data_IF_525946840799
#
_entry.id   IF_525946840799
#
_cell.length_a   1.000
_cell.length_b   1.000
_cell.length_c   1.000
_cell.angle_alpha   90.00
_cell.angle_beta   90.00
_cell.angle_gamma   90.00
#
_symmetry.space_group_name_H-M   'P 1'
#
loop_
_entity.id
_entity.type
_entity.pdbx_description
1 polymer ?
#
# COMPACT_ATOMS: atom_id res chain seq x y z
N UNK A 1 -33.41 -21.31 23.51
CA UNK A 1 -33.50 -20.60 21.95
C UNK A 1 -33.51 -18.99 21.57
N UNK A 2 -32.65 -19.04 21.23
CA UNK A 2 -31.88 -17.64 20.45
C UNK A 2 -31.88 -18.23 19.00
N UNK A 3 -32.35 -17.18 18.17
CA UNK A 3 -32.36 -17.12 16.73
C UNK A 3 -31.48 -17.22 15.65
N UNK A 4 -31.20 -18.05 15.44
CA UNK A 4 -30.29 -18.20 13.77
C UNK A 4 -30.49 -17.71 12.77
N UNK A 5 -30.66 -16.12 12.75
CA UNK A 5 -30.70 -15.82 11.30
C UNK A 5 -29.66 -16.17 10.16
N UNK A 6 -30.41 -16.27 9.02
CA UNK A 6 -30.33 -16.85 8.32
C UNK A 6 -29.15 -15.75 7.26
N UNK A 7 -28.02 -16.15 7.49
CA UNK A 7 -26.73 -15.44 6.23
C UNK A 7 -25.92 -17.08 5.83
N UNK A 8 -26.89 -18.09 4.65
CA UNK A 8 -25.60 -19.00 4.27
C UNK A 8 -24.76 -18.78 3.23
N UNK A 9 -23.84 -18.12 3.23
CA UNK A 9 -22.75 -17.74 2.77
C UNK A 9 -21.83 -18.28 2.99
N UNK A 10 -21.30 -19.38 1.59
CA UNK A 10 -20.21 -20.51 2.36
C UNK A 10 -19.03 -19.62 2.33
N UNK A 11 -18.23 -19.78 4.03
CA UNK A 11 -17.05 -18.66 4.12
C UNK A 11 -16.02 -18.99 3.72
N UNK A 12 -15.57 -18.37 2.82
CA UNK A 12 -14.52 -18.11 1.46
C UNK A 12 -12.65 -18.75 1.99
N UNK A 13 -12.80 -19.53 1.09
CA UNK A 13 -11.28 -20.13 1.20
C UNK A 13 -10.42 -19.42 2.51
N UNK A 14 -10.30 -18.17 2.21
CA UNK A 14 -8.94 -17.35 2.36
C UNK A 14 -9.41 -17.57 4.36
N UNK A 15 -10.45 -17.47 4.60
CA UNK A 15 -11.00 -17.24 5.83
C UNK A 15 -10.70 -18.83 6.58
N UNK A 16 -10.97 -19.48 5.83
CA UNK A 16 -10.85 -21.40 6.14
C UNK A 16 -9.65 -21.64 6.62
N UNK A 17 -8.83 -21.09 4.86
CA UNK A 17 -7.25 -21.42 5.74
C UNK A 17 -6.72 -20.19 6.39
N UNK A 18 -7.30 -19.78 7.43
CA UNK A 18 -6.22 -18.92 8.56
C UNK A 18 -5.76 -20.16 9.12
N UNK A 19 -4.34 -19.51 9.30
CA UNK A 19 -3.48 -20.50 10.29
C UNK A 19 -3.92 -20.84 11.64
N UNK A 20 -3.84 -21.54 12.38
CA UNK A 20 -4.23 -22.16 13.38
C UNK A 20 -3.30 -22.12 14.69
N UNK A 21 -1.78 -21.71 14.23
CA UNK A 21 -0.48 -21.44 14.88
C UNK A 21 0.54 -20.95 13.91
N UNK A 22 1.19 -19.80 14.20
CA UNK A 22 2.46 -19.79 13.61
C UNK A 22 3.19 -20.66 13.20
N UNK A 23 3.36 -22.27 13.44
CA UNK A 23 3.94 -22.67 12.12
C UNK A 23 2.97 -22.86 10.94
N UNK A 24 2.12 -22.44 11.19
CA UNK A 24 1.17 -22.71 9.44
C UNK A 24 1.27 -21.32 9.02
N UNK A 25 1.99 -20.45 9.81
CA UNK A 25 2.31 -18.85 9.13
C UNK A 25 3.10 -19.05 7.54
N UNK A 26 2.73 -18.93 6.28
CA UNK A 26 3.62 -18.65 4.71
C UNK A 26 4.66 -17.84 5.37
N UNK A 27 5.56 -17.84 5.27
CA UNK A 27 6.57 -16.57 5.04
C UNK A 27 6.79 -16.02 6.31
N UNK A 28 7.37 -15.11 6.24
CA UNK A 28 7.81 -13.63 7.24
C UNK A 28 9.08 -14.63 8.05
N UNK A 29 9.59 -15.58 8.32
CA UNK A 29 10.54 -16.22 9.02
C UNK A 29 11.41 -15.74 9.55
N UNK A 30 11.79 -14.36 9.21
CA UNK A 30 12.43 -13.30 9.94
C UNK A 30 12.25 -12.92 11.40
N UNK A 31 10.63 -13.22 11.62
CA UNK A 31 9.80 -12.87 12.81
C UNK A 31 9.60 -14.19 13.55
N UNK A 32 9.53 -15.23 12.69
CA UNK A 32 9.11 -16.50 13.68
C UNK A 32 10.08 -17.60 13.82
N UNK A 33 11.30 -17.09 13.73
CA UNK A 33 12.61 -17.88 14.26
C UNK A 33 12.78 -18.25 16.13
N UNK A 34 13.54 -18.63 16.52
CA UNK A 34 13.97 -19.10 17.51
C UNK A 34 14.15 -17.87 18.48
N UNK A 35 13.24 -17.20 19.62
CA UNK A 35 13.77 -16.19 20.61
C UNK A 35 13.05 -14.75 20.26
N UNK A 36 12.06 -15.09 18.60
CA UNK A 36 11.13 -13.47 18.57
C UNK A 36 10.40 -13.79 19.41
N UNK A 37 10.27 -12.22 19.27
CA UNK A 37 8.72 -11.87 20.34
C UNK A 37 7.75 -12.13 20.00
N UNK A 38 7.09 -12.42 18.87
CA UNK A 38 6.09 -13.24 18.30
C UNK A 38 6.20 -14.29 18.73
N UNK A 39 6.72 -15.44 18.81
CA UNK A 39 6.31 -16.79 19.60
C UNK A 39 6.50 -16.60 20.82
N UNK A 40 7.71 -15.57 21.59
CA UNK A 40 7.21 -15.64 23.20
C UNK A 40 6.08 -15.13 23.51
N UNK A 41 5.40 -14.45 22.79
CA UNK A 41 3.95 -13.96 22.63
C UNK A 41 3.05 -15.05 22.85
N UNK A 42 3.14 -16.08 21.29
CA UNK A 42 1.76 -17.27 21.25
C UNK A 42 2.06 -18.50 22.05
N UNK A 43 3.71 -18.81 23.01
CA UNK A 43 3.95 -19.65 23.75
C UNK A 43 2.74 -19.72 25.02
N UNK A 44 2.44 -21.35 25.59
CA UNK A 44 1.47 -21.41 26.41
C UNK A 44 2.07 -21.23 27.79
N UNK A 45 0.91 -21.04 28.79
CA UNK A 45 1.17 -20.46 30.23
C UNK A 45 1.85 -21.27 31.38
N UNK A 46 3.33 -21.67 30.88
CA UNK A 46 3.68 -22.33 32.00
C UNK A 46 5.30 -21.93 31.78
N UNK A 47 5.61 -21.56 30.52
CA UNK A 47 7.28 -21.19 29.86
C UNK A 47 6.98 -19.55 29.57
N UNK A 48 5.74 -19.06 29.34
CA UNK A 48 5.46 -17.66 29.28
C UNK A 48 5.91 -16.94 29.86
N UNK A 49 7.02 -16.22 30.66
CA UNK A 49 7.19 -14.73 31.19
C UNK A 49 5.76 -13.73 30.77
N UNK A 50 5.32 -13.19 31.35
CA UNK A 50 4.29 -11.86 31.23
C UNK A 50 4.90 -11.09 30.36
N UNK A 51 5.35 -11.15 29.09
CA UNK A 51 5.86 -10.45 28.18
C UNK A 51 4.40 -9.43 28.06
N UNK A 52 4.29 -8.89 28.83
CA UNK A 52 2.77 -7.44 28.13
C UNK A 52 3.01 -6.29 27.33
N UNK A 53 4.04 -6.85 26.24
CA UNK A 53 4.70 -6.27 25.33
C UNK A 53 3.87 -5.96 24.41
N UNK A 54 3.17 -4.93 24.33
CA UNK A 54 2.10 -4.47 22.72
C UNK A 54 2.68 -4.64 21.64
N UNK A 55 2.02 -4.96 20.12
CA UNK A 55 3.07 -5.39 18.98
C UNK A 55 2.32 -4.79 17.86
N UNK A 56 3.12 -3.68 17.26
CA UNK A 56 2.60 -3.15 15.73
C UNK A 56 3.05 -4.05 14.82
N UNK A 57 2.31 -4.28 14.19
CA UNK A 57 2.37 -5.30 12.91
C UNK A 57 2.52 -4.19 11.82
N UNK A 58 3.58 -3.61 10.81
CA UNK A 58 3.39 -2.48 9.61
C UNK A 58 3.69 -3.61 8.77
N UNK A 59 2.92 -3.41 7.25
CA UNK A 59 3.36 -3.74 6.15
C UNK A 59 1.99 -4.00 5.34
N UNK A 60 2.35 -4.23 3.86
CA UNK A 60 1.05 -3.95 2.92
C UNK A 60 0.45 -5.21 3.43
N UNK A 61 -0.75 -4.58 2.22
CA UNK A 61 -1.60 -5.17 2.40
C UNK A 61 -1.63 -7.01 1.92
N UNK A 62 -2.52 -8.10 2.42
CA UNK A 62 -2.38 -9.29 2.03
C UNK A 62 -0.86 -9.97 2.93
N UNK A 63 -0.04 -9.16 3.58
CA UNK A 63 0.88 -10.37 4.30
C UNK A 63 0.44 -10.82 5.40
N UNK A 64 -0.36 -11.19 6.17
CA UNK A 64 -1.05 -11.81 6.97
C UNK A 64 -1.13 -11.14 8.31
N UNK A 65 -1.26 -9.57 8.54
CA UNK A 65 -1.04 -9.06 9.50
C UNK A 65 -2.06 -9.63 10.45
N UNK A 66 -3.47 -9.46 10.16
CA UNK A 66 -4.73 -10.16 10.93
C UNK A 66 -4.55 -11.51 11.27
N UNK A 67 -4.21 -12.58 10.35
CA UNK A 67 -4.08 -13.60 10.34
C UNK A 67 -2.95 -14.41 11.52
N UNK A 68 -1.90 -13.59 11.43
CA UNK A 68 -0.57 -13.35 12.41
C UNK A 68 -1.25 -12.90 13.73
N UNK A 69 -1.97 -12.09 14.13
CA UNK A 69 -2.26 -12.14 15.66
C UNK A 69 -3.82 -12.74 15.94
N UNK A 70 -4.54 -13.59 15.31
CA UNK A 70 -5.38 -14.60 15.67
C UNK A 70 -4.39 -15.74 15.67
N UNK A 71 -2.92 -16.34 15.05
CA UNK A 71 -2.44 -17.40 15.94
C UNK A 71 -2.25 -16.78 16.48
N UNK A 72 -1.40 -15.96 17.57
CA UNK A 72 -1.07 -15.37 18.34
C UNK A 72 -1.69 -15.85 19.48
N UNK A 73 -3.24 -15.36 19.10
CA UNK A 73 -4.11 -15.67 20.29
C UNK A 73 -4.45 -16.98 20.62
N UNK A 74 -4.70 -17.63 19.72
CA UNK A 74 -5.27 -18.91 19.49
C UNK A 74 -4.05 -20.25 20.46
N UNK A 75 -3.30 -20.08 19.59
CA UNK A 75 -1.66 -20.67 20.35
C UNK A 75 -1.24 -20.20 21.56
N UNK A 76 -1.83 -18.90 22.28
CA UNK A 76 -1.62 -18.99 23.36
C UNK A 76 -2.77 -19.05 23.96
N UNK A 77 -3.85 -19.37 23.74
CA UNK A 77 -4.95 -19.57 24.30
C UNK A 77 -5.77 -18.11 25.54
N UNK A 78 -5.09 -17.25 24.75
CA UNK A 78 -5.80 -15.58 25.04
C UNK A 78 -7.14 -15.31 24.44
N UNK A 79 -7.66 -14.89 25.17
CA UNK A 79 -9.39 -14.35 24.97
C UNK A 79 -8.89 -13.80 23.35
N UNK A 80 -9.33 -13.57 21.88
CA UNK A 80 -8.94 -12.56 21.23
C UNK A 80 -10.46 -11.56 20.99
N UNK A 81 -9.65 -10.06 20.85
CA UNK A 81 -11.31 -9.11 20.47
C UNK A 81 -10.61 -8.45 19.62
N UNK A 82 -11.37 -8.17 18.94
CA UNK A 82 -11.05 -7.25 17.40
C UNK A 82 -12.34 -6.07 17.12
N UNK A 83 -11.25 -4.79 17.67
CA UNK A 83 -11.95 -3.68 16.74
C UNK A 83 -11.43 -3.26 15.51
N UNK A 84 -12.70 -2.54 14.88
CA UNK A 84 -12.66 -2.32 13.25
C UNK A 84 -12.08 -0.73 13.77
N UNK A 85 -11.10 0.05 13.40
CA UNK A 85 -10.61 0.79 13.66
C UNK A 85 -11.60 2.47 12.91
N UNK A 86 -12.25 1.74 12.00
CA UNK A 86 -13.51 2.32 10.70
C UNK A 86 -14.50 2.82 11.69
N UNK A 87 -15.34 2.09 12.50
CA UNK A 87 -16.72 1.73 13.28
C UNK A 87 -16.23 2.05 14.95
N UNK A 88 -14.93 1.51 15.26
CA UNK A 88 -15.10 1.71 16.88
C UNK A 88 -14.88 3.29 17.36
N UNK A 89 -15.78 3.62 18.21
CA UNK A 89 -15.29 5.22 19.09
C UNK A 89 -14.84 5.18 20.16
N UNK A 90 -14.39 6.09 20.65
CA UNK A 90 -13.77 5.79 22.18
C UNK A 90 -14.34 5.17 23.25
N UNK A 91 -15.53 5.17 23.15
CA UNK A 91 -16.90 4.60 24.09
C UNK A 91 -16.16 2.98 23.91
N UNK A 92 -16.78 2.44 23.12
CA UNK A 92 -16.46 0.93 22.25
C UNK A 92 -15.01 0.61 22.99
N UNK A 93 -14.13 1.52 22.37
CA UNK A 93 -12.54 0.81 23.30
C UNK A 93 -12.77 1.08 24.56
N UNK A 94 -13.28 1.60 25.80
CA UNK A 94 -13.08 2.00 26.87
C UNK A 94 -14.02 1.17 27.61
N UNK A 95 -14.92 0.04 26.69
CA UNK A 95 -16.16 -0.79 27.36
C UNK A 95 -15.31 -2.50 26.85
N UNK A 96 -14.10 -2.04 25.68
CA UNK A 96 -13.38 -3.58 25.98
C UNK A 96 -12.37 -3.20 26.71
N UNK A 97 -11.58 -2.13 27.31
CA UNK A 97 -10.81 -2.07 28.45
C UNK A 97 -11.28 -2.74 29.63
N UNK A 98 -12.56 -2.06 29.90
CA UNK A 98 -13.16 -2.15 31.27
C UNK A 98 -13.94 -3.92 31.51
N UNK A 99 -14.02 -4.47 30.38
CA UNK A 99 -14.26 -6.11 30.13
C UNK A 99 -12.81 -7.09 30.38
N UNK A 100 -12.15 -6.62 30.02
CA UNK A 100 -11.08 -7.31 30.22
C UNK A 100 -10.07 -7.34 31.17
N UNK A 101 -10.25 -6.14 32.04
CA UNK A 101 -9.76 -5.74 33.02
C UNK A 101 -10.70 -6.45 33.65
N UNK A 102 -12.35 -6.83 33.38
CA UNK A 102 -13.18 -7.50 34.76
C UNK A 102 -12.80 -8.92 34.58
N UNK A 103 -12.21 -9.42 33.46
CA UNK A 103 -12.02 -10.80 32.79
C UNK A 103 -11.08 -11.13 33.43
N UNK A 104 -9.55 -10.08 33.76
CA UNK A 104 -8.44 -10.68 34.06
C UNK A 104 -8.66 -11.08 35.75
N UNK A 105 -9.26 -10.02 36.31
CA UNK A 105 -9.47 -9.89 38.25
C UNK A 105 -10.50 -10.78 38.40
N UNK A 106 -11.25 -11.49 37.50
CA UNK A 106 -12.13 -12.64 37.79
C UNK A 106 -11.65 -13.96 37.74
N UNK A 107 -11.11 -14.49 36.33
CA UNK A 107 -10.62 -15.57 35.71
C UNK A 107 -9.08 -15.80 35.62
N UNK A 108 -8.32 -14.60 35.64
CA UNK A 108 -7.28 -14.50 35.08
C UNK A 108 -6.43 -14.85 33.53
N UNK A 109 -7.56 -14.10 32.66
CA UNK A 109 -7.29 -14.56 31.26
C UNK A 109 -7.14 -13.16 31.22
N UNK A 110 -5.74 -13.52 30.14
CA UNK A 110 -5.34 -12.27 29.36
C UNK A 110 -5.99 -12.09 27.99
N UNK A 111 -6.36 -10.81 27.76
CA UNK A 111 -7.17 -10.48 26.53
C UNK A 111 -6.02 -10.30 25.27
N UNK A 112 -5.96 -10.52 23.67
CA UNK A 112 -5.49 -9.89 23.06
C UNK A 112 -6.45 -8.54 22.30
N UNK A 113 -6.12 -7.78 22.30
CA UNK A 113 -7.01 -6.68 21.65
C UNK A 113 -5.95 -6.58 20.31
N UNK A 114 -7.17 -6.67 19.21
CA UNK A 114 -6.51 -6.71 17.96
C UNK A 114 -7.16 -5.13 17.36
N UNK A 115 -6.32 -4.53 16.49
CA UNK A 115 -6.84 -3.37 16.20
C UNK A 115 -6.36 -3.23 14.39
N UNK A 116 -7.42 -3.67 13.52
CA UNK A 116 -6.46 -3.63 12.29
C UNK A 116 -6.86 -2.15 11.38
N UNK A 117 -6.02 -1.93 10.88
CA UNK A 117 -5.82 0.03 10.20
C UNK A 117 -5.42 1.08 11.48
N UNK A 118 -4.90 0.52 12.36
CA UNK A 118 -4.59 1.99 13.21
C UNK A 118 -4.45 3.38 13.26
N UNK A 119 -3.95 3.65 12.19
CA UNK A 119 -3.43 4.57 11.21
C UNK A 119 -5.48 5.39 11.08
N UNK A 120 -5.99 4.56 10.94
CA UNK A 120 -7.25 5.52 11.29
C UNK A 120 -8.09 5.85 12.43
N UNK A 121 -7.84 5.33 13.70
CA UNK A 121 -8.00 5.87 14.81
C UNK A 121 -7.23 7.62 15.20
N UNK A 122 -8.12 8.14 15.14
CA UNK A 122 -8.32 9.97 15.83
C UNK A 122 -6.83 9.69 17.14
N UNK A 123 -6.42 10.54 18.20
CA UNK A 123 -5.65 10.87 18.67
C UNK A 123 -6.17 10.42 20.25
N UNK A 124 -7.76 10.34 20.23
CA UNK A 124 -8.04 10.51 21.25
C UNK A 124 -9.01 8.52 21.79
N UNK A 125 -8.97 8.54 20.27
CA UNK A 125 -9.06 7.03 20.58
C UNK A 125 -7.70 6.02 20.76
N UNK A 126 -6.82 6.59 20.50
CA UNK A 126 -5.56 6.11 20.72
C UNK A 126 -5.00 6.43 22.18
N UNK A 127 -5.63 7.38 22.78
CA UNK A 127 -5.22 7.78 24.20
C UNK A 127 -5.71 7.05 24.95
N UNK A 128 -7.61 6.54 24.65
CA UNK A 128 -7.88 5.71 25.68
C UNK A 128 -7.56 4.36 25.44
N UNK A 129 -6.87 3.89 24.51
CA UNK A 129 -5.47 2.63 24.86
C UNK A 129 -4.78 2.71 25.93
N UNK A 130 -4.61 3.45 26.44
CA UNK A 130 -3.24 3.86 26.93
C UNK A 130 -3.26 2.96 28.58
N UNK A 131 -4.49 3.27 28.90
CA UNK A 131 -4.36 2.53 30.35
C UNK A 131 -4.24 1.31 30.74
N UNK A 132 -5.14 0.61 29.20
CA UNK A 132 -5.07 -0.92 28.97
C UNK A 132 -3.95 -1.52 28.58
N UNK A 133 -2.81 -0.70 27.99
CA UNK A 133 -1.70 -1.50 27.51
C UNK A 133 -0.82 -0.99 29.00
N UNK A 134 -0.72 -0.13 29.42
CA UNK A 134 0.43 0.40 30.38
C UNK A 134 0.45 -0.89 31.54
N UNK A 135 -0.94 -1.21 32.04
CA UNK A 135 -1.58 -1.60 33.27
C UNK A 135 -1.74 -3.03 32.81
N UNK A 136 -1.22 -3.46 31.56
CA UNK A 136 -1.48 -4.83 30.95
C UNK A 136 -3.17 -5.76 31.18
N UNK A 137 -3.74 -4.75 30.98
CA UNK A 137 -5.44 -5.10 31.01
C UNK A 137 -5.45 -5.93 29.96
N UNK A 138 -5.10 -5.96 28.64
CA UNK A 138 -4.58 -6.13 27.22
C UNK A 138 -3.29 -6.03 27.03
N UNK A 139 -3.31 -7.21 26.07
CA UNK A 139 -2.11 -7.38 25.11
C UNK A 139 -2.49 -6.86 23.63
N UNK A 140 -1.95 -5.52 23.13
CA UNK A 140 -2.32 -5.04 22.31
C UNK A 140 -1.62 -5.34 20.86
N UNK A 141 -2.27 -5.61 19.74
CA UNK A 141 -1.63 -6.27 18.36
C UNK A 141 -2.32 -5.67 17.70
N UNK A 142 -2.00 -4.36 17.28
CA UNK A 142 -2.28 -3.09 15.88
C UNK A 142 -1.54 -3.48 15.27
N UNK A 143 -2.09 -3.11 13.74
CA UNK A 143 -1.80 -3.31 12.48
C UNK A 143 -1.82 -2.12 11.39
N UNK A 144 -0.73 -2.16 10.91
CA UNK A 144 -1.46 -0.76 9.52
C UNK A 144 -0.27 -1.21 8.50
N UNK A 145 -0.94 -0.39 7.31
CA UNK A 145 -0.29 -0.54 6.00
C UNK A 145 0.27 0.73 5.70
N UNK A 146 0.21 1.77 6.93
CA UNK A 146 0.76 3.50 6.34
C UNK A 146 2.04 3.15 7.72
N UNK A 147 2.73 4.27 7.62
CA UNK A 147 4.50 3.78 8.68
C UNK A 147 3.62 4.55 9.82
N UNK A 148 3.89 3.84 10.68
CA UNK A 148 3.62 4.21 12.35
C UNK A 148 3.98 4.82 12.94
N UNK A 149 5.05 5.76 12.50
CA UNK A 149 5.88 7.06 13.22
C UNK A 149 5.20 8.28 12.73
N UNK A 150 3.46 8.12 11.72
CA UNK A 150 3.23 9.52 11.25
C UNK A 150 1.55 8.97 12.32
N UNK A 151 1.14 7.98 12.04
CA UNK A 151 -0.10 7.49 12.52
C UNK A 151 -0.24 7.43 13.56
N UNK A 152 0.55 6.96 14.54
CA UNK A 152 0.43 6.15 16.21
C UNK A 152 1.02 7.24 16.75
N UNK A 153 0.40 7.63 18.11
CA UNK A 153 0.95 8.33 18.94
C UNK A 153 2.34 7.93 19.81
N UNK A 154 2.79 8.76 20.04
CA UNK A 154 4.55 8.48 20.97
C UNK A 154 4.50 7.64 22.01
N UNK A 155 3.42 7.99 22.52
CA UNK A 155 3.47 7.00 24.01
C UNK A 155 2.64 5.68 23.91
N UNK A 156 1.99 5.24 22.70
CA UNK A 156 1.13 3.93 22.05
C UNK A 156 3.27 2.97 21.67
N UNK A 157 3.59 4.32 20.73
CA UNK A 157 4.96 3.24 19.87
C UNK A 157 6.37 3.31 21.00
N UNK A 158 6.67 3.69 22.06
CA UNK A 158 7.30 3.79 23.11
C UNK A 158 7.02 2.29 24.51
N UNK A 159 6.08 1.81 23.53
CA UNK A 159 5.45 0.70 24.53
C UNK A 159 5.10 -0.76 23.64
N UNK A 160 5.20 -0.43 22.45
CA UNK A 160 5.33 -1.25 21.45
C UNK A 160 6.28 -1.88 20.60
N UNK A 161 6.12 -3.44 20.55
CA UNK A 161 7.82 -3.38 19.58
C UNK A 161 6.58 -3.25 17.91
N UNK A 162 7.82 -2.78 16.97
CA UNK A 162 7.40 -2.59 15.99
C UNK A 162 7.72 -3.69 15.20
N UNK A 163 7.34 -4.54 14.37
CA UNK A 163 7.78 -5.44 13.46
C UNK A 163 7.05 -5.44 12.13
N UNK A 164 8.01 -5.37 11.72
CA UNK A 164 7.74 -4.69 9.22
C UNK A 164 7.52 -6.78 8.77
N UNK A 165 5.99 -6.75 8.48
CA UNK A 165 6.10 -7.94 7.76
C UNK A 165 6.16 -7.80 6.18
N UNK A 166 6.84 -8.60 5.43
CA UNK A 166 7.76 -8.33 4.15
C UNK A 166 6.37 -9.12 2.96
N UNK A 167 6.32 -8.70 1.72
CA UNK A 167 5.44 -9.52 0.81
C UNK A 167 5.62 -10.73 0.85
N UNK A 168 5.12 -11.72 0.60
CA UNK A 168 5.37 -13.20 0.75
C UNK A 168 6.18 -13.31 -0.85
N UNK A 169 6.81 -14.14 -0.57
CA UNK A 169 7.87 -14.69 -2.02
C UNK A 169 7.03 -15.84 -2.46
N UNK A 170 7.80 -16.10 -3.66
CA UNK A 170 6.88 -16.55 -4.24
C UNK A 170 6.89 -18.09 -3.77
N UNK A 171 7.70 -18.74 -3.28
CA UNK A 171 7.83 -19.84 -2.32
C UNK A 171 7.00 -19.68 -1.83
N UNK A 172 7.00 -19.01 -0.82
CA UNK A 172 5.67 -18.70 0.66
C UNK A 172 4.28 -18.84 -0.14
N UNK A 173 4.02 -18.52 -0.85
CA UNK A 173 2.81 -18.24 -2.47
C UNK A 173 2.75 -19.55 -2.70
N UNK A 174 3.45 -20.24 -2.85
CA UNK A 174 3.35 -22.01 -3.88
C UNK A 174 3.07 -22.56 -2.71
N UNK A 175 3.70 -22.96 -1.58
CA UNK A 175 3.31 -23.48 -0.07
C UNK A 175 1.96 -23.23 0.42
N UNK A 176 1.72 -22.26 0.19
CA UNK A 176 0.09 -22.16 0.77
C UNK A 176 -0.80 -21.54 -0.31
N UNK A 177 -0.66 -22.34 -1.57
CA UNK A 177 -1.69 -22.63 -2.70
C UNK A 177 -1.82 -24.45 -2.31
N UNK A 178 -0.64 -24.91 -2.21
CA UNK A 178 -0.28 -26.90 -2.28
C UNK A 178 -1.25 -27.29 -1.10
N UNK A 179 -1.12 -26.34 0.55
CA UNK A 179 -1.35 -26.57 1.25
C UNK A 179 -3.05 -26.40 1.41
N UNK A 180 -3.42 -25.62 0.57
CA UNK A 180 -5.20 -25.22 0.69
C UNK A 180 -5.84 -25.96 -0.15
N UNK A 181 -5.22 -27.01 -1.37
CA UNK A 181 -5.79 -27.99 -2.13
C UNK A 181 -6.10 -29.00 -1.18
N UNK A 182 -5.14 -29.16 -0.50
CA UNK A 182 -5.35 -30.87 0.70
C UNK A 182 -5.59 -30.58 1.61
N UNK A 183 -6.05 -29.21 2.40
CA UNK A 183 -6.15 -29.07 3.54
C UNK A 183 -7.91 -29.83 3.87
N UNK A 184 -8.17 -30.05 4.81
CA UNK A 184 -9.72 -30.27 5.13
C UNK A 184 -10.65 -29.31 5.45
N UNK A 185 -9.04 -28.34 5.80
CA UNK A 185 -10.27 -26.48 5.66
C UNK A 185 -10.27 -26.13 4.66
N UNK A 186 -9.29 -26.07 3.68
CA UNK A 186 -9.24 -25.37 2.29
C UNK A 186 -10.38 -26.82 1.48
N UNK A 187 -9.42 -27.31 0.50
CA UNK A 187 -10.17 -28.04 -0.90
C UNK A 187 -10.50 -29.59 -0.52
N UNK A 188 -10.03 -29.64 0.63
CA UNK A 188 -10.07 -31.43 1.39
C UNK A 188 -9.41 -32.58 -0.14
N UNK A 189 -8.71 -31.92 -0.88
CA UNK A 189 -7.98 -32.79 -1.90
C UNK A 189 -9.55 -32.98 -2.93
N UNK A 190 -11.05 -32.74 -3.15
CA UNK A 190 -11.49 -32.54 -4.24
C UNK A 190 -11.19 -32.41 -5.63
N UNK A 191 -9.82 -31.32 -5.74
CA UNK A 191 -9.31 -31.09 -7.03
C UNK A 191 -7.99 -31.29 -6.48
N UNK A 192 -7.13 -31.60 -7.90
CA UNK A 192 -5.67 -31.46 -8.20
C UNK A 192 -5.45 -30.33 -9.00
N UNK A 193 -4.04 -29.94 -8.90
CA UNK A 193 -3.69 -28.51 -8.93
C UNK A 193 -2.48 -28.86 -10.31
N UNK A 194 -2.61 -28.59 -11.56
CA UNK A 194 -1.54 -28.66 -12.49
C UNK A 194 -0.50 -27.76 -12.36
N UNK A 195 0.55 -27.62 -12.55
CA UNK A 195 2.18 -26.41 -12.19
C UNK A 195 2.21 -25.53 -12.93
N UNK A 196 1.53 -25.30 -13.86
CA UNK A 196 1.09 -24.34 -14.89
C UNK A 196 0.43 -23.54 -13.79
N UNK A 197 -0.80 -23.99 -13.44
CA UNK A 197 -1.79 -23.49 -13.00
C UNK A 197 -1.44 -22.70 -11.64
N UNK A 198 -0.67 -23.45 -10.91
CA UNK A 198 -0.15 -23.16 -9.08
C UNK A 198 0.76 -22.20 -9.84
N UNK A 199 1.86 -21.70 -10.85
CA UNK A 199 3.05 -20.95 -11.50
C UNK A 199 1.56 -19.81 -11.56
N UNK A 200 0.77 -19.82 -12.19
CA UNK A 200 -0.55 -18.66 -12.64
C UNK A 200 -1.07 -17.96 -11.43
N UNK A 201 -1.48 -18.78 -10.63
CA UNK A 201 -1.90 -18.57 -9.13
C UNK A 201 -0.17 -17.67 -8.22
N UNK A 202 0.07 -17.96 -8.40
CA UNK A 202 1.37 -17.53 -7.90
C UNK A 202 1.69 -15.56 -8.27
N UNK A 203 2.15 -15.73 -9.55
CA UNK A 203 1.96 -14.79 -10.37
C UNK A 203 1.32 -14.00 -9.76
N UNK A 204 0.41 -13.99 -9.99
CA UNK A 204 -1.43 -13.30 -10.02
C UNK A 204 -1.73 -13.15 -8.58
N UNK A 205 -0.68 -13.40 -7.78
CA UNK A 205 -1.06 -12.70 -6.22
C UNK A 205 0.04 -11.82 -6.38
N UNK A 206 1.13 -11.75 -6.69
CA UNK A 206 1.75 -11.00 -6.59
C UNK A 206 2.40 -10.32 -5.12
N UNK A 207 2.58 -11.11 -4.61
CA UNK A 207 2.84 -11.28 -2.47
C UNK A 207 1.73 -11.19 -1.37
N UNK A 208 0.71 -11.74 -2.09
CA UNK A 208 -0.76 -11.08 -1.46
C UNK A 208 -1.27 -12.89 -1.33
N UNK A 209 -1.47 -13.16 -0.35
CA UNK A 209 -2.06 -14.62 0.00
C UNK A 209 -3.36 -14.62 -0.60
N UNK A 210 -4.12 -13.60 0.06
CA UNK A 210 -5.02 -13.68 0.45
C UNK A 210 -5.82 -14.23 -1.55
N UNK A 211 -5.36 -12.93 -2.14
CA UNK A 211 -5.62 -13.18 -3.80
C UNK A 211 -5.46 -14.22 -4.13
N UNK A 212 -4.14 -14.53 -3.71
CA UNK A 212 -3.85 -16.14 -4.24
C UNK A 212 -4.70 -17.47 -3.98
N UNK A 213 -5.16 -17.05 -2.68
CA UNK A 213 -6.45 -18.25 -2.29
C UNK A 213 -7.51 -17.84 -3.07
N UNK A 214 -8.15 -16.72 -2.85
CA UNK A 214 -9.32 -16.47 -3.37
C UNK A 214 -9.66 -16.45 -5.04
N UNK A 215 -8.47 -16.48 -6.13
CA UNK A 215 -8.47 -17.05 -7.21
C UNK A 215 -8.13 -18.51 -7.29
N UNK A 216 -7.95 -19.31 -6.57
CA UNK A 216 -8.03 -20.94 -6.17
C UNK A 216 -9.41 -21.36 -5.71
N UNK A 217 -9.74 -20.67 -5.10
CA UNK A 217 -11.67 -21.09 -4.66
C UNK A 217 -12.18 -20.84 -6.09
N UNK A 218 -12.12 -19.71 -6.98
CA UNK A 218 -12.95 -20.06 -7.77
C UNK A 218 -12.29 -20.31 -8.84
N UNK A 219 -11.17 -21.30 -8.95
CA UNK A 219 -10.80 -22.22 -9.93
C UNK A 219 -11.14 -23.45 -9.67
N UNK A 220 -11.49 -23.75 -8.47
CA UNK A 220 -12.02 -25.09 -8.09
C UNK A 220 -13.49 -25.03 -8.02
N UNK A 221 -14.34 -23.90 -7.74
CA UNK A 221 -15.33 -23.83 -7.83
C UNK A 221 -16.11 -24.15 -9.87
N UNK A 222 -15.03 -23.52 -10.66
CA UNK A 222 -14.96 -23.77 -12.05
C UNK A 222 -15.07 -25.14 -12.45
N UNK A 223 -13.99 -25.56 -11.91
CA UNK A 223 -13.63 -26.72 -12.21
C UNK A 223 -14.52 -27.73 -11.91
N UNK A 224 -14.78 -27.54 -10.28
CA UNK A 224 -15.95 -28.50 -9.96
C UNK A 224 -17.17 -28.56 -10.69
N UNK A 225 -17.62 -27.56 -11.22
CA UNK A 225 -19.07 -27.20 -11.53
C UNK A 225 -19.10 -27.74 -13.57
N UNK A 226 -17.97 -27.84 -13.92
CA UNK A 226 -17.73 -28.55 -15.43
C UNK A 226 -17.47 -29.98 -15.27
N UNK A 227 -16.65 -30.94 -14.43
CA UNK A 227 -16.45 -31.86 -14.18
C UNK A 227 -17.37 -32.98 -14.78
N UNK A 228 -16.84 -33.75 -15.10
CA UNK A 228 -17.66 -35.13 -15.25
C UNK A 228 -17.89 -35.92 -14.04
N UNK A 229 -18.98 -36.37 -14.09
CA UNK A 229 -19.69 -37.59 -12.88
C UNK A 229 -18.40 -38.38 -12.40
N UNK A 230 -17.46 -38.75 -13.36
CA UNK A 230 -16.77 -39.77 -13.16
C UNK A 230 -15.22 -39.38 -12.81
N UNK A 231 -15.18 -38.05 -12.65
CA UNK A 231 -13.56 -37.14 -12.58
C UNK A 231 -13.61 -37.28 -10.69
N UNK A 232 -12.94 -38.27 -9.90
CA UNK A 232 -13.14 -38.27 -8.63
C UNK A 232 -12.09 -37.13 -7.96
N UNK A 233 -11.18 -36.71 -8.71
CA UNK A 233 -9.97 -35.44 -8.30
C UNK A 233 -9.79 -34.47 -10.21
N UNK A 234 -10.99 -33.73 -10.32
CA UNK A 234 -10.15 -32.52 -11.24
C UNK A 234 -9.81 -32.45 -11.17
N UNK A 235 -9.03 -31.63 -12.83
CA UNK A 235 -7.45 -30.95 -12.09
C UNK A 235 -7.72 -29.53 -12.70
N UNK A 236 -7.33 -28.60 -11.82
CA UNK A 236 -7.72 -26.86 -12.23
C UNK A 236 -6.18 -26.78 -12.27
N UNK A 237 -6.62 -26.16 -14.15
CA UNK A 237 -5.56 -25.85 -15.09
C UNK A 237 -5.66 -24.71 -15.07
N UNK A 238 -4.47 -24.42 -15.87
CA UNK A 238 -4.13 -22.60 -16.30
C UNK A 238 -5.62 -21.23 -16.76
N UNK A 239 -6.04 -22.15 -17.78
CA UNK A 239 -7.23 -21.98 -18.19
C UNK A 239 -8.27 -21.67 -17.22
N UNK A 240 -8.45 -22.54 -16.28
CA UNK A 240 -9.54 -22.65 -15.15
C UNK A 240 -9.23 -21.41 -14.44
N UNK A 241 -7.26 -21.38 -14.07
CA UNK A 241 -7.26 -20.67 -12.87
C UNK A 241 -7.49 -18.89 -13.90
N UNK A 242 -7.47 -18.80 -15.22
CA UNK A 242 -7.75 -17.23 -15.96
C UNK A 242 -9.27 -17.03 -16.16
N UNK A 243 -10.15 -18.01 -16.06
CA UNK A 243 -11.60 -18.04 -16.32
C UNK A 243 -12.32 -17.84 -15.32
N UNK A 244 -11.35 -17.87 -13.91
CA UNK A 244 -11.82 -18.06 -12.58
C UNK A 244 -11.52 -16.76 -11.86
N UNK A 245 -10.25 -15.99 -12.30
CA UNK A 245 -9.77 -14.78 -11.91
C UNK A 245 -10.58 -14.00 -12.49
N UNK A 246 -11.25 -13.94 -14.20
CA UNK A 246 -12.17 -12.97 -14.58
C UNK A 246 -13.41 -12.94 -13.68
N UNK A 247 -13.34 -14.46 -13.13
CA UNK A 247 -15.59 -14.49 -12.43
C UNK A 247 -15.12 -14.12 -10.83
N UNK A 248 -13.63 -14.22 -9.95
CA UNK A 248 -13.04 -13.80 -9.03
C UNK A 248 -13.14 -12.72 -8.35
N UNK A 249 -12.88 -12.21 -9.22
CA UNK A 249 -12.60 -10.39 -9.67
C UNK A 249 -13.76 -9.63 -10.32
N UNK A 250 -14.93 -10.93 -10.24
CA UNK A 250 -16.60 -10.06 -10.59
C UNK A 250 -17.34 -10.90 -8.99
N UNK A 251 -16.59 -11.19 -8.61
CA UNK A 251 -17.49 -11.51 -7.14
C UNK A 251 -17.07 -10.76 -5.31
N UNK A 252 -15.33 -10.81 -5.82
CA UNK A 252 -14.60 -9.92 -4.42
C UNK A 252 -14.46 -8.38 -4.91
N UNK A 253 -14.88 -8.23 -6.14
CA UNK A 253 -15.14 -7.13 -6.92
C UNK A 253 -16.10 -7.10 -7.68
N UNK A 254 -16.49 -5.39 -7.50
CA UNK A 254 -17.76 -5.70 -8.57
C UNK A 254 -17.35 -5.08 -10.23
N UNK A 255 -15.88 -5.41 -10.15
CA UNK A 255 -14.94 -4.47 -10.85
C UNK A 255 -13.72 -5.09 -11.14
N UNK A 256 -13.57 -6.07 -12.38
CA UNK A 256 -12.57 -6.48 -12.73
C UNK A 256 -11.28 -6.36 -13.92
N UNK A 257 -11.25 -7.50 -15.00
CA UNK A 257 -10.66 -7.13 -15.97
C UNK A 257 -11.12 -6.18 -16.69
N UNK A 258 -12.55 -5.47 -16.87
CA UNK A 258 -13.18 -4.50 -17.38
C UNK A 258 -12.61 -3.55 -16.85
N UNK A 259 -12.38 -3.55 -15.46
CA UNK A 259 -12.23 -2.21 -14.66
C UNK A 259 -10.65 -1.66 -14.98
N UNK A 260 -9.41 -2.90 -14.96
CA UNK A 260 -8.25 -2.47 -15.45
C UNK A 260 -8.42 -2.20 -16.54
N UNK A 261 -8.96 -2.43 -17.59
CA UNK A 261 -8.85 -2.07 -19.29
C UNK A 261 -9.47 -1.00 -19.09
N UNK A 262 -10.80 -0.48 -18.41
CA UNK A 262 -11.28 1.04 -18.52
C UNK A 262 -10.54 1.60 -17.94
N UNK A 263 -10.13 1.56 -16.85
CA UNK A 263 -9.66 2.69 -15.90
C UNK A 263 -7.82 2.46 -16.72
N UNK A 264 -7.67 1.82 -17.96
CA UNK A 264 -6.26 1.75 -18.32
C UNK A 264 -6.75 2.57 -19.78
N UNK A 265 -7.55 2.36 -20.21
CA UNK A 265 -8.11 3.00 -21.59
C UNK A 265 -8.39 4.78 -20.91
N UNK A 266 -9.23 4.80 -19.88
CA UNK A 266 -9.34 6.29 -19.32
C UNK A 266 -8.15 6.85 -19.36
N UNK A 267 -6.98 6.27 -19.09
CA UNK A 267 -5.76 7.11 -18.99
C UNK A 267 -5.37 7.33 -20.22
N UNK A 268 -5.01 6.10 -21.12
CA UNK A 268 -4.44 6.07 -22.60
C UNK A 268 -4.71 7.25 -22.83
N UNK A 269 -6.66 6.99 -22.98
CA UNK A 269 -7.38 8.57 -23.56
C UNK A 269 -6.89 9.72 -23.43
N UNK A 270 -7.11 10.21 -22.17
CA UNK A 270 -6.48 11.35 -21.67
C UNK A 270 -4.94 11.66 -22.83
N UNK A 271 -4.16 10.56 -21.61
CA UNK A 271 -2.81 10.49 -22.51
C UNK A 271 -2.73 10.70 -24.41
N UNK A 272 -3.71 10.03 -24.94
CA UNK A 272 -3.79 10.64 -26.36
C UNK A 272 -4.36 11.76 -26.63
N UNK A 273 -4.62 12.34 -25.58
CA UNK A 273 -5.62 13.20 -26.27
C UNK A 273 -6.81 13.29 -26.58
N UNK A 274 -7.86 12.30 -26.28
CA UNK A 274 -8.98 11.96 -26.90
C UNK A 274 -9.90 12.24 -25.49
N UNK A 275 -10.75 13.60 -25.89
CA UNK A 275 -11.39 14.23 -24.89
C UNK A 275 -13.02 13.06 -24.49
N UNK A 276 -13.05 12.87 -25.57
CA UNK A 276 -14.26 11.82 -26.05
C UNK A 276 -14.46 10.51 -25.35
N UNK A 277 -13.20 10.24 -25.53
CA UNK A 277 -12.50 8.30 -25.28
C UNK A 277 -12.75 8.67 -24.06
N UNK A 278 -12.23 9.69 -23.19
CA UNK A 278 -11.54 9.59 -21.87
C UNK A 278 -13.11 9.76 -20.79
N UNK A 279 -14.10 11.43 -21.32
CA UNK A 279 -15.31 10.89 -20.89
C UNK A 279 -16.34 9.79 -20.83
N UNK A 280 -16.13 8.92 -22.01
CA UNK A 280 -16.93 7.74 -21.93
C UNK A 280 -16.43 6.76 -21.29
N UNK A 281 -14.61 6.52 -20.78
CA UNK A 281 -14.45 5.63 -19.89
C UNK A 281 -14.87 6.61 -18.72
N UNK A 282 -14.65 7.19 -17.96
CA UNK A 282 -14.93 8.04 -16.88
C UNK A 282 -16.62 7.69 -16.67
N UNK A 283 -17.48 7.76 -17.44
CA UNK A 283 -18.69 7.37 -17.49
C UNK A 283 -19.11 5.81 -17.36
N UNK A 284 -18.40 5.22 -17.78
CA UNK A 284 -18.31 3.67 -17.67
C UNK A 284 -18.28 3.44 -16.14
N UNK A 285 -16.55 4.22 -15.78
CA UNK A 285 -16.43 3.83 -14.25
C UNK A 285 -17.37 4.03 -13.11
N UNK A 286 -17.81 5.40 -13.52
CA UNK A 286 -19.14 5.66 -12.50
C UNK A 286 -20.12 4.95 -12.45
N UNK A 287 -20.54 4.63 -13.55
CA UNK A 287 -21.92 3.65 -14.07
C UNK A 287 -21.59 2.56 -13.18
N UNK A 288 -20.47 1.67 -13.53
CA UNK A 288 -19.72 0.87 -13.08
C UNK A 288 -19.54 0.87 -11.46
N UNK A 289 -19.82 1.84 -10.54
CA UNK A 289 -19.98 1.85 -9.43
C UNK A 289 -18.67 2.04 -8.54
N UNK A 290 -17.77 2.73 -9.10
CA UNK A 290 -15.94 2.60 -9.16
C UNK A 290 -16.07 3.90 -7.76
N UNK A 291 -15.28 3.69 -6.90
CA UNK A 291 -14.89 4.58 -5.95
C UNK A 291 -14.04 6.10 -6.44
N UNK A 292 -15.39 7.12 -6.18
CA UNK A 292 -15.22 8.26 -6.84
C UNK A 292 -13.46 8.63 -6.78
N UNK A 293 -13.02 8.09 -5.58
CA UNK A 293 -11.70 9.10 -4.86
C UNK A 293 -10.65 8.08 -5.31
N UNK A 294 -10.96 7.09 -5.88
CA UNK A 294 -10.06 6.19 -7.12
C UNK A 294 -9.89 6.60 -8.36
N UNK A 295 -11.03 7.29 -9.11
CA UNK A 295 -11.05 8.11 -9.99
C UNK A 295 -10.36 9.41 -9.90
N UNK A 296 -10.48 10.45 -8.73
CA UNK A 296 -9.90 11.49 -8.44
C UNK A 296 -8.30 11.46 -8.35
N UNK A 297 -7.89 10.16 -8.21
CA UNK A 297 -6.66 9.62 -7.68
C UNK A 297 -5.55 9.83 -9.27
N UNK A 298 -6.55 8.51 -10.07
CA UNK A 298 -6.17 8.51 -10.91
C UNK A 298 -5.79 9.75 -12.27
N UNK A 299 -6.73 10.72 -12.19
CA UNK A 299 -6.86 12.07 -12.70
C UNK A 299 -5.60 12.99 -12.11
N UNK A 300 -5.30 12.66 -11.24
CA UNK A 300 -3.75 13.70 -9.82
C UNK A 300 -2.84 13.39 -10.79
N UNK A 301 -2.69 11.91 -10.86
CA UNK A 301 -1.61 11.14 -11.02
C UNK A 301 -0.91 11.77 -12.16
N UNK A 302 -2.05 11.56 -13.77
CA UNK A 302 -2.08 11.97 -14.95
C UNK A 302 -1.65 13.30 -15.60
N UNK A 303 -2.33 14.10 -14.46
CA UNK A 303 -2.04 15.73 -14.43
C UNK A 303 -0.33 15.39 -14.26
N UNK A 304 0.26 15.14 -13.46
CA UNK A 304 1.81 14.81 -12.98
C UNK A 304 2.61 14.28 -14.17
N UNK A 305 2.23 13.26 -14.72
CA UNK A 305 2.46 12.13 -15.20
C UNK A 305 2.52 12.39 -17.04
N UNK A 306 0.89 12.92 -17.39
CA UNK A 306 1.04 13.14 -18.81
C UNK A 306 1.74 14.37 -19.17
N UNK A 307 0.61 15.47 -17.95
CA UNK A 307 0.91 16.78 -18.78
C UNK A 307 2.08 17.66 -18.02
N UNK A 308 2.44 17.63 -16.80
CA UNK A 308 3.28 17.83 -16.00
C UNK A 308 3.55 19.28 -16.13
N UNK A 309 5.09 19.75 -16.55
CA UNK A 309 5.17 21.20 -16.57
C UNK A 309 4.84 21.89 -18.07
N UNK A 310 4.33 21.01 -18.77
CA UNK A 310 3.82 21.48 -20.13
C UNK A 310 2.82 22.80 -19.86
N UNK A 311 1.64 22.33 -18.70
CA UNK A 311 0.85 22.97 -18.24
C UNK A 311 0.63 23.02 -16.77
N UNK A 312 1.04 23.60 -15.97
CA UNK A 312 1.40 24.19 -14.67
C UNK A 312 -0.12 24.10 -13.98
N UNK A 313 -1.18 24.17 -14.22
CA UNK A 313 -2.15 24.73 -14.05
C UNK A 313 -3.21 23.28 -13.91
N UNK A 314 -2.81 22.45 -14.33
CA UNK A 314 -3.46 21.00 -14.89
C UNK A 314 -3.13 20.10 -13.40
N UNK A 315 -2.52 19.95 -12.58
CA UNK A 315 -2.26 19.76 -11.02
C UNK A 315 -3.17 20.00 -10.35
N UNK A 316 -2.62 21.31 -9.89
CA UNK A 316 -3.67 22.13 -9.31
C UNK A 316 -4.96 21.75 -9.90
N UNK A 317 -5.52 22.16 -11.15
CA UNK A 317 -7.33 21.60 -11.31
C UNK A 317 -7.76 20.04 -10.86
N UNK A 318 -6.79 19.50 -11.32
CA UNK A 318 -7.11 17.95 -10.57
C UNK A 318 -7.40 17.81 -9.28
N UNK A 319 -6.34 18.59 -8.40
CA UNK A 319 -6.59 18.53 -7.02
C UNK A 319 -7.71 19.04 -6.56
N UNK A 320 -8.20 20.47 -7.23
CA UNK A 320 -9.34 21.33 -7.00
C UNK A 320 -10.43 20.06 -7.46
N UNK A 321 -11.02 19.35 -8.41
CA UNK A 321 -11.52 18.65 -8.52
C UNK A 321 -11.93 17.43 -7.75
N UNK A 322 -11.02 16.74 -7.18
CA UNK A 322 -10.76 15.77 -6.20
C UNK A 322 -11.64 16.20 -5.20
N UNK A 323 -11.17 17.41 -4.32
CA UNK A 323 -11.67 17.69 -3.57
C UNK A 323 -13.49 18.32 -3.53
N UNK A 324 -13.49 18.95 -4.26
CA UNK A 324 -14.99 19.55 -5.14
C UNK A 324 -15.45 17.76 -5.10
N UNK A 325 -14.99 16.17 -5.66
CA UNK A 325 -15.90 15.44 -4.92
C UNK A 325 -15.89 14.73 -3.71
N UNK A 326 -14.42 15.22 -2.97
CA UNK A 326 -14.82 14.39 -1.46
C UNK A 326 -15.83 15.49 -0.37
N UNK A 327 -16.23 17.10 -1.39
CA UNK A 327 -17.08 17.67 -0.68
C UNK A 327 -18.77 17.38 -0.89
N UNK A 328 -18.41 17.18 -1.93
CA UNK A 328 -19.97 16.99 -2.50
C UNK A 328 -20.52 15.99 -3.01
N UNK A 329 -19.80 14.56 -3.13
CA UNK A 329 -20.48 13.27 -3.37
C UNK A 329 -20.99 12.94 -4.79
N UNK A 330 -21.16 11.82 -4.39
CA UNK A 330 -21.80 11.57 -6.26
C UNK A 330 -23.52 11.61 -5.82
N UNK A 331 -24.18 11.88 -6.88
CA UNK A 331 -23.51 12.26 -8.63
C UNK A 331 -23.30 13.12 -9.25
N UNK A 332 -23.19 14.31 -7.98
CA UNK A 332 -22.89 15.63 -8.59
C UNK A 332 -21.09 15.63 -8.83
N UNK A 333 -20.54 15.08 -8.34
CA UNK A 333 -19.18 14.88 -8.58
C UNK A 333 -18.50 14.71 -9.74
N UNK A 334 -19.27 13.94 -10.21
CA UNK A 334 -18.94 13.60 -11.44
C UNK A 334 -18.73 14.55 -12.64
N UNK A 335 -19.79 16.32 -12.31
CA UNK A 335 -19.66 17.15 -12.80
C UNK A 335 -17.66 17.55 -12.61
N UNK A 336 -17.15 18.41 -11.68
CA UNK A 336 -16.29 18.76 -11.67
C UNK A 336 -14.79 17.57 -12.01
N UNK A 337 -15.05 15.76 -11.99
CA UNK A 337 -14.52 15.22 -12.26
C UNK A 337 -14.52 15.18 -14.34
N UNK A 338 -15.56 15.59 -14.57
CA UNK A 338 -15.74 15.72 -15.87
C UNK A 338 -14.74 16.83 -17.08
N UNK A 339 -14.85 18.05 -16.10
CA UNK A 339 -14.10 18.92 -16.00
C UNK A 339 -12.78 18.94 -16.14
N UNK A 340 -12.31 18.40 -15.49
CA UNK A 340 -10.76 18.17 -14.95
C UNK A 340 -10.17 16.72 -16.43
N UNK A 341 -11.16 15.97 -16.66
CA UNK A 341 -10.70 15.42 -17.40
C UNK A 341 -10.55 16.06 -18.88
N UNK A 342 -11.43 16.58 -19.25
CA UNK A 342 -11.46 17.34 -20.82
C UNK A 342 -10.07 18.51 -20.74
N UNK A 343 -9.61 18.80 -19.70
CA UNK A 343 -8.55 19.80 -19.72
C UNK A 343 -7.37 19.20 -19.76
N UNK A 344 -7.22 17.86 -18.84
CA UNK A 344 -6.47 17.49 -19.20
C UNK A 344 -6.07 16.49 -20.51
N UNK A 345 -7.46 16.18 -20.93
CA UNK A 345 -6.65 15.13 -22.14
C UNK A 345 -6.38 16.66 -23.40
N UNK A 346 -6.99 17.99 -23.52
CA UNK A 346 -6.74 18.77 -24.41
C UNK A 346 -5.62 19.39 -23.81
N UNK A 347 -4.70 19.28 -22.75
CA UNK A 347 -4.01 20.02 -22.64
C UNK A 347 -2.24 19.82 -23.03
N UNK A 348 -1.00 20.73 -23.26
CA UNK A 348 -0.05 19.81 -24.11
C UNK A 348 0.94 18.72 -23.08
N UNK A 349 1.13 17.51 -23.27
CA UNK A 349 1.74 16.28 -22.88
C UNK A 349 3.31 16.61 -22.80
N UNK A 350 3.25 16.65 -21.47
CA UNK A 350 4.91 15.96 -21.38
C UNK A 350 5.02 15.33 -20.32
N UNK A 351 6.08 13.94 -20.49
CA UNK A 351 6.63 13.02 -18.97
C UNK A 351 7.66 13.04 -18.84
N UNK A 352 7.82 14.81 -19.10
CA UNK A 352 10.01 15.06 -19.12
C UNK A 352 10.05 15.47 -17.33
N UNK A 353 9.60 15.95 -16.79
CA UNK A 353 9.77 15.55 -15.09
C UNK A 353 9.45 14.34 -14.63
N UNK A 354 8.58 13.39 -14.96
CA UNK A 354 9.16 11.90 -14.22
C UNK A 354 9.48 11.25 -14.79
N UNK A 355 9.85 11.48 -16.20
CA UNK A 355 11.02 10.41 -16.45
C UNK A 355 12.26 11.45 -16.06
N UNK A 356 12.65 12.27 -15.97
CA UNK A 356 13.55 12.70 -15.19
C UNK A 356 13.62 12.80 -13.81
N UNK A 357 12.75 11.89 -12.80
CA UNK A 357 12.85 12.05 -11.39
C UNK A 357 13.16 9.84 -11.48
N UNK A 358 12.67 9.80 -12.19
CA UNK A 358 13.04 8.09 -12.57
C UNK A 358 14.19 7.54 -13.22
N UNK A 359 14.76 8.80 -13.83
CA UNK A 359 16.49 8.65 -14.14
C UNK A 359 16.90 8.93 -13.29
N UNK A 360 16.92 9.86 -12.32
CA UNK A 360 17.90 10.05 -11.10
C UNK A 360 17.44 9.05 -9.59
N UNK A 361 16.52 8.64 -9.64
CA UNK A 361 16.23 7.30 -9.04
C UNK A 361 17.04 6.12 -8.95
N UNK A 362 17.37 5.84 -10.28
CA UNK A 362 17.76 4.65 -11.34
C UNK A 362 19.33 5.08 -11.03
N UNK A 363 20.08 6.16 -11.09
CA UNK A 363 21.74 6.79 -10.68
C UNK A 363 21.32 6.68 -9.22
N UNK A 364 20.54 6.64 -8.57
CA UNK A 364 21.14 6.65 -6.76
C UNK A 364 20.86 5.12 -6.32
N UNK A 365 20.07 4.17 -7.21
CA UNK A 365 19.77 2.88 -7.03
C UNK A 365 21.18 2.13 -7.47
N UNK A 366 21.80 2.58 -8.55
CA UNK A 366 23.35 2.16 -9.42
C UNK A 366 24.61 2.50 -8.49
N UNK A 367 24.34 3.51 -7.21
CA UNK A 367 25.26 3.84 -6.48
C UNK A 367 26.01 4.79 -6.86
N UNK A 368 25.33 5.47 -7.77
CA UNK A 368 26.16 6.92 -8.26
C UNK A 368 25.47 8.16 -7.57
N UNK A 369 25.32 7.95 -5.95
CA UNK A 369 24.36 8.77 -5.40
C UNK A 369 25.49 9.98 -4.97
N UNK A 370 27.22 9.61 -4.77
CA UNK A 370 28.19 10.47 -4.40
C UNK A 370 28.02 11.11 -3.23
N UNK A 371 28.79 12.08 -2.96
CA UNK A 371 28.73 12.96 -1.95
C UNK A 371 28.82 14.60 -2.17
N UNK A 372 27.40 15.13 -1.36
CA UNK A 372 27.45 16.13 -1.48
C UNK A 372 28.26 17.09 -0.96
N UNK A 373 28.55 18.43 -2.53
CA UNK A 373 29.81 18.49 -2.27
C UNK A 373 29.35 20.05 -0.87
N UNK A 374 30.99 20.39 -0.35
CA UNK A 374 31.36 20.85 0.71
C UNK A 374 30.64 21.97 1.11
N UNK A 375 30.49 22.47 0.06
CA UNK A 375 30.08 24.20 -0.20
C UNK A 375 28.26 24.17 0.06
N UNK A 376 27.67 23.02 -0.32
CA UNK A 376 26.26 22.38 -0.28
C UNK A 376 26.11 21.77 0.77
N UNK A 377 26.97 21.75 1.72
CA UNK A 377 26.37 21.10 3.26
C UNK A 377 26.03 21.75 4.32
N UNK A 378 25.01 21.51 5.14
CA UNK A 378 24.70 22.13 6.42
C UNK A 378 25.67 22.75 6.83
N UNK A 379 25.90 23.84 7.59
CA UNK A 379 26.71 24.72 7.78
C UNK A 379 26.55 25.18 9.54
N UNK A 380 25.34 24.97 9.95
CA UNK A 380 24.47 25.61 11.28
C UNK A 380 25.06 24.92 12.66
N UNK A 381 25.65 23.76 12.04
CA UNK A 381 25.70 22.64 13.49
C UNK A 381 27.34 22.94 13.95
N UNK A 382 27.35 22.44 15.44
CA UNK A 382 29.00 22.65 16.28
C UNK A 382 29.72 21.48 15.30
N UNK A 383 30.77 22.29 14.84
CA UNK A 383 31.89 21.56 14.04
C UNK A 383 32.09 21.86 12.47
N UNK A 384 30.82 21.90 11.87
CA UNK A 384 30.68 22.37 10.27
C UNK A 384 31.71 23.11 10.05
N UNK A 385 32.21 24.69 10.81
CA UNK A 385 33.59 25.20 10.06
C UNK A 385 34.75 24.33 10.20
N UNK A 386 34.96 23.53 11.34
CA UNK A 386 36.40 23.22 10.92
C UNK A 386 36.44 21.73 9.93
N UNK A 387 35.28 21.10 9.56
CA UNK A 387 34.97 20.29 8.74
C UNK A 387 34.77 20.94 6.97
N UNK A 388 34.41 22.47 7.27
CA UNK A 388 34.69 23.23 6.11
C UNK A 388 33.84 23.28 5.31
N UNK A 389 32.13 22.56 5.60
CA UNK A 389 30.76 22.53 5.51
C UNK A 389 30.66 24.47 4.99
N UNK A 390 29.72 23.70 3.68
CA UNK A 390 28.94 25.59 3.52
C UNK A 390 30.15 26.64 2.76
N UNK A 391 31.55 26.41 2.91
CA UNK A 391 32.30 27.16 2.78
C UNK A 391 32.97 27.04 1.36
N UNK A 392 32.49 28.51 0.63
CA UNK A 392 32.59 29.06 -0.66
C UNK A 392 31.10 28.50 -1.59
N UNK A 393 29.95 28.35 -0.47
CA UNK A 393 28.93 28.72 -1.06
C UNK A 393 28.69 29.67 -1.51
N UNK A 394 28.18 29.58 -2.91
CA UNK A 394 27.65 31.14 -3.51
C UNK A 394 26.37 31.07 -3.47
N UNK A 395 25.47 32.49 -2.62
CA UNK A 395 24.47 32.52 -2.47
C UNK A 395 23.70 33.60 -3.75
N UNK A 396 22.35 32.54 -4.22
CA UNK A 396 22.20 32.97 -5.61
C UNK A 396 21.80 34.45 -5.67
N UNK A 397 21.41 34.61 -4.32
CA UNK A 397 20.67 36.23 -4.66
C UNK A 397 21.45 37.33 -4.35
N UNK A 398 23.10 36.67 -3.85
CA UNK A 398 23.66 37.83 -3.94
C UNK A 398 24.44 38.31 -5.69
N UNK A 399 24.12 37.30 -6.85
CA UNK A 399 24.43 37.54 -7.93
C UNK A 399 23.29 38.13 -8.65
N UNK A 400 24.20 39.27 -9.52
CA UNK A 400 23.34 39.96 -9.96
C UNK A 400 21.87 39.48 -10.99
N UNK A 401 22.48 38.01 -11.69
CA UNK A 401 21.49 37.61 -12.23
C UNK A 401 20.18 36.48 -11.38
N UNK A 402 20.50 36.73 -10.51
CA UNK A 402 19.99 35.77 -9.32
C UNK A 402 20.48 34.30 -9.47
N UNK A 403 21.42 33.63 -9.88
CA UNK A 403 22.10 32.82 -10.75
C UNK A 403 23.43 32.69 -10.53
N UNK A 404 23.82 31.69 -9.59
CA UNK A 404 25.20 31.37 -8.70
C UNK A 404 25.97 30.42 -10.49
N UNK A 405 26.99 30.57 -10.32
CA UNK A 405 27.83 29.72 -11.13
C UNK A 405 28.35 28.76 -10.24
N UNK A 406 27.84 27.63 -9.78
CA UNK A 406 28.45 26.19 -9.13
C UNK A 406 27.91 25.00 -9.40
N UNK A 407 29.29 24.31 -8.90
CA UNK A 407 29.16 22.53 -8.70
C UNK A 407 27.36 22.37 -8.40
N UNK A 408 26.77 21.86 -8.34
CA UNK A 408 25.32 21.63 -7.43
C UNK A 408 25.34 19.99 -7.64
N UNK A 409 25.86 19.25 -8.30
CA UNK A 409 25.77 18.03 -8.56
C UNK A 409 27.06 17.12 -7.83
N UNK A 410 26.77 16.10 -7.18
CA UNK A 410 28.20 15.84 -6.56
C UNK A 410 29.02 15.23 -7.71
N UNK A 411 30.60 15.24 -7.85
CA UNK A 411 31.42 15.26 -8.74
C UNK A 411 31.04 13.87 -9.98
N UNK A 412 30.44 12.67 -9.36
CA UNK A 412 30.17 11.82 -10.24
C UNK A 412 29.14 11.46 -10.87
N UNK A 413 28.40 13.16 -10.82
CA UNK A 413 26.93 13.32 -11.97
C UNK A 413 27.23 14.41 -12.50
N UNK A 414 28.42 15.07 -12.35
CA UNK A 414 28.56 16.36 -13.27
C UNK A 414 28.30 16.20 -14.42
N UNK A 415 27.78 17.00 -14.88
CA UNK A 415 27.26 17.08 -16.75
C UNK A 415 25.95 16.27 -16.90
N UNK A 416 25.20 15.55 -15.74
CA UNK A 416 23.91 14.81 -15.62
C UNK A 416 23.19 15.89 -16.37
N UNK A 417 22.23 15.51 -16.78
CA UNK A 417 21.50 16.56 -17.30
C UNK A 417 19.44 15.28 -16.97
N UNK A 418 18.97 15.46 -15.84
CA UNK A 418 17.43 14.75 -15.72
C UNK A 418 16.67 15.27 -16.17
N UNK A 419 16.69 16.42 -16.26
CA UNK A 419 15.03 16.94 -16.85
C UNK A 419 15.29 17.42 -18.14
N UNK A 420 14.56 17.20 -19.27
CA UNK A 420 14.63 17.26 -20.68
C UNK A 420 13.15 18.08 -20.96
N UNK A 421 13.19 19.25 -21.15
CA UNK A 421 11.86 19.90 -21.25
C UNK A 421 11.74 19.43 -22.91
N UNK A 422 9.97 19.57 -23.21
CA UNK A 422 9.54 19.67 -24.57
C UNK A 422 9.54 20.78 -24.75
N UNK A 423 9.12 20.84 -26.48
CA UNK A 423 8.95 22.09 -27.35
C UNK A 423 7.57 22.73 -26.83
N UNK A 424 6.34 21.66 -26.08
CA UNK A 424 4.93 21.81 -25.70
C UNK A 424 4.45 22.89 -24.73
N UNK A 425 3.33 23.70 -24.45
CA UNK A 425 3.11 24.19 -24.00
C UNK A 425 3.67 25.15 -23.22
N UNK A 426 3.96 25.35 -21.72
CA UNK A 426 5.00 26.13 -20.66
C UNK A 426 6.58 25.14 -21.10
N UNK A 427 6.81 24.56 -21.33
CA UNK A 427 7.99 23.90 -21.48
C UNK A 427 8.87 24.57 -22.09
N UNK A 428 8.02 25.38 -23.62
CA UNK A 428 8.75 26.04 -24.57
C UNK A 428 9.68 26.92 -24.07
N UNK A 429 9.42 27.66 -23.33
CA UNK A 429 9.62 28.87 -22.67
C UNK A 429 10.53 28.32 -21.57
N UNK A 430 10.39 27.60 -20.81
CA UNK A 430 11.49 26.87 -20.15
C UNK A 430 12.43 26.15 -20.73
N UNK A 431 12.29 25.64 -21.70
CA UNK A 431 13.67 25.25 -22.43
C UNK A 431 14.59 26.36 -22.74
N UNK A 432 13.86 26.97 -23.26
CA UNK A 432 14.74 28.34 -24.03
C UNK A 432 15.64 29.00 -22.43
N UNK A 433 14.63 29.05 -21.13
CA UNK A 433 15.18 29.24 -20.21
C UNK A 433 16.34 28.89 -19.68
N UNK A 434 15.86 27.34 -19.46
CA UNK A 434 17.25 26.34 -18.65
C UNK A 434 18.55 26.25 -19.52
N UNK A 435 18.38 26.50 -20.76
CA UNK A 435 19.98 26.59 -21.80
C UNK A 435 20.50 27.68 -20.87
N UNK A 436 19.74 28.44 -20.40
CA UNK A 436 20.82 29.91 -20.00
C UNK A 436 21.23 30.04 -18.57
N UNK A 437 20.32 28.86 -18.16
CA UNK A 437 20.69 28.51 -16.63
C UNK A 437 21.62 27.94 -16.55
N UNK A 438 22.12 26.76 -17.37
CA UNK A 438 22.52 25.60 -17.30
C UNK A 438 24.01 26.14 -17.53
N UNK A 439 23.77 26.86 -18.72
CA UNK A 439 24.97 28.13 -19.10
C UNK A 439 25.87 28.82 -18.26
N UNK A 440 25.12 29.39 -17.58
CA UNK A 440 25.73 30.24 -16.31
C UNK A 440 25.78 29.52 -15.37
N UNK A 441 25.58 28.54 -14.73
CA UNK A 441 25.55 27.56 -13.49
C UNK A 441 26.24 26.59 -13.80
N UNK A 442 26.83 26.61 -14.86
CA UNK A 442 28.01 25.55 -15.34
C UNK A 442 29.15 25.81 -15.85
N UNK A 443 29.50 27.60 -16.16
CA UNK A 443 30.21 28.10 -16.41
C UNK A 443 30.53 27.97 -17.83
N UNK A 444 29.62 27.50 -18.91
CA UNK A 444 30.17 27.68 -20.10
C UNK A 444 29.74 28.88 -20.67
N UNK A 445 30.61 29.00 -21.64
CA UNK A 445 30.45 30.56 -22.36
C UNK A 445 29.33 30.74 -22.84
N UNK A 446 28.59 31.89 -22.93
CA UNK A 446 27.61 31.95 -23.21
C UNK A 446 27.88 32.50 -24.91
N UNK A 447 28.02 32.02 -26.15
CA UNK A 447 28.64 32.18 -27.40
C UNK A 447 27.64 33.96 -27.55
N UNK A 448 28.32 34.78 -27.76
CA UNK A 448 27.88 36.28 -28.16
C UNK A 448 26.87 36.24 -29.57
#
# INVERSE_FOLDING_TARGET
MQQEGLHRGATPLAVRMRPTSLDEVAGQNHLLGPGSPLVALAADGAEARPSAVSVILWGPPGTGKTTLAQAIARQSGRRFVELSAITAGVKDVREVMERALSDRDLYGSTTVLFLDEIHRFTKAQQDALLPGVENGWVVLIAATTENPSFSVISPLLSRSLLLTLKPLEDDDLGMLVDRAVVDPRGLAGRVTLDDEARAALVRLASGDARRALTALEAAAQTTLATADEEDEHPVITAEAVSAAVDRALLRYDRAGDEHYDVISAFIKSIRGSDPDAALHYLARMIEAGEDPRFIARRVIISAAEDIGVADPQALPLAVAAAQAVQLIGMPEGRIPLAEAVVYLATAPKSNAAYLGIDAALADVRAGKAGVVPLHLRDAHYPGAKTLGHGKGYRYPHDDEHGVSTQQYLPDRLVGREYYRPTARGAERDIAARLEKLRAIVRGRATGG
#
